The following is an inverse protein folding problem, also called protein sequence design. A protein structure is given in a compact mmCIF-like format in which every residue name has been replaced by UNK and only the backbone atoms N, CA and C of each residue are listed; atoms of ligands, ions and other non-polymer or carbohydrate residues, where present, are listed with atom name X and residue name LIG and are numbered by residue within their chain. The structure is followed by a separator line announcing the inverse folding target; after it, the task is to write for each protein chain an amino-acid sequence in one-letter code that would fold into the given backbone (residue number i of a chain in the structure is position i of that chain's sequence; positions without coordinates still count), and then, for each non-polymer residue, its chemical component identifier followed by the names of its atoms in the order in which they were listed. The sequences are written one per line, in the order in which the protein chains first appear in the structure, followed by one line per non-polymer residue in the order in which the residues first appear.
data_IF_076348370579
#
_entry.id   IF_076348370579
#
_cell.length_a   1.000
_cell.length_b   1.000
_cell.length_c   1.000
_cell.angle_alpha   90.00
_cell.angle_beta   90.00
_cell.angle_gamma   90.00
#
_symmetry.space_group_name_H-M   'P 1'
#
loop_
_entity.id
_entity.type
_entity.pdbx_description
1 polymer ?
#
# COMPACT_ATOMS: atom_id res chain seq x y z
N UNK A 1 -5.32 6.39 9.23
CA UNK A 1 -4.22 5.60 9.94
C UNK A 1 -4.10 4.18 9.53
N UNK A 2 -5.28 3.08 8.64
CA UNK A 2 -5.14 2.25 7.88
C UNK A 2 -3.97 1.60 7.47
N UNK A 3 -3.04 2.47 6.63
CA UNK A 3 -2.09 2.55 5.92
C UNK A 3 -0.73 1.92 6.92
N UNK A 4 -0.57 3.31 7.47
CA UNK A 4 0.76 2.87 8.45
C UNK A 4 0.66 1.34 9.59
N UNK A 5 -0.48 1.08 9.75
CA UNK A 5 -0.88 0.08 10.64
C UNK A 5 -0.55 -1.36 9.90
N UNK A 6 -1.15 -1.57 8.74
CA UNK A 6 -0.77 -2.61 8.01
C UNK A 6 0.63 -2.77 7.72
N UNK A 7 1.10 -1.59 7.75
CA UNK A 7 2.64 -1.46 7.03
C UNK A 7 3.50 -2.24 8.59
N UNK A 8 3.29 -1.68 9.30
CA UNK A 8 3.80 -2.42 10.57
C UNK A 8 3.55 -3.75 11.01
N UNK A 9 2.19 -4.15 11.22
CA UNK A 9 1.77 -5.78 11.16
C UNK A 9 2.37 -6.70 10.05
N UNK A 10 2.99 -6.01 8.51
CA UNK A 10 3.39 -6.96 8.11
C UNK A 10 4.50 -6.67 7.95
N UNK A 11 5.25 -5.63 8.33
CA UNK A 11 6.59 -5.57 9.05
C UNK A 11 6.93 -6.65 10.23
N UNK A 12 6.40 -7.00 11.01
CA UNK A 12 6.61 -7.81 11.95
C UNK A 12 5.99 -9.42 12.06
N UNK A 13 5.67 -9.32 11.12
CA UNK A 13 5.06 -10.88 10.26
C UNK A 13 6.52 -11.79 9.66
N UNK A 14 6.69 -12.77 9.90
CA UNK A 14 7.51 -13.76 9.70
C UNK A 14 7.10 -14.38 8.49
N UNK A 15 5.88 -15.04 8.12
CA UNK A 15 5.44 -15.89 7.10
C UNK A 15 5.05 -14.62 5.94
N UNK A 16 5.74 -15.02 4.91
CA UNK A 16 6.17 -14.45 3.39
C UNK A 16 4.45 -13.97 3.21
N UNK A 17 3.49 -14.94 3.18
CA UNK A 17 2.29 -15.45 2.59
C UNK A 17 1.40 -14.32 3.31
N UNK A 18 1.55 -14.22 4.70
CA UNK A 18 0.64 -13.47 5.09
C UNK A 18 1.25 -11.94 5.67
N UNK A 19 2.66 -11.73 5.70
CA UNK A 19 3.46 -10.43 5.23
C UNK A 19 2.91 -9.97 4.06
N UNK A 20 2.83 -10.60 2.17
CA UNK A 20 2.30 -9.93 1.84
C UNK A 20 0.64 -9.53 2.13
N UNK A 21 0.25 -10.60 2.72
CA UNK A 21 -1.35 -9.78 2.72
C UNK A 21 -1.53 -8.57 4.10
N UNK A 22 -0.96 -8.14 4.59
CA UNK A 22 -0.69 -7.05 5.24
C UNK A 22 -0.51 -5.85 4.15
N UNK A 23 0.64 -6.31 3.49
CA UNK A 23 0.66 -5.04 2.44
C UNK A 23 -0.13 -5.07 1.20
N UNK A 24 -1.18 -5.79 1.16
CA UNK A 24 -1.90 -5.54 -0.10
C UNK A 24 -3.27 -5.01 0.90
N UNK A 25 -3.47 -5.07 2.25
CA UNK A 25 -3.85 -3.76 2.97
C UNK A 25 -3.90 -2.94 2.90
N UNK A 26 -2.59 -2.75 3.29
CA UNK A 26 -2.25 -1.12 3.22
C UNK A 26 -2.25 -0.90 2.13
N UNK A 27 -2.01 -1.13 0.97
CA UNK A 27 -2.07 -0.89 -0.61
C UNK A 27 -3.50 -0.65 -0.88
N UNK A 28 -4.24 -1.10 -0.36
CA UNK A 28 -5.87 -0.78 -0.77
C UNK A 28 -5.78 0.38 -0.16
N UNK A 29 -6.12 0.68 1.34
CA UNK A 29 -6.27 1.92 1.96
C UNK A 29 -5.72 2.92 1.78
N UNK A 30 -4.71 2.53 0.80
CA UNK A 30 -3.62 3.96 0.06
C UNK A 30 -4.53 4.66 -0.83
N UNK A 31 -5.36 3.14 -1.76
CA UNK A 31 -6.09 3.49 -2.93
C UNK A 31 -7.30 4.54 -3.19
N UNK A 32 -7.93 3.95 -1.35
CA UNK A 32 -8.73 4.63 -1.08
C UNK A 32 -8.63 6.08 -0.45
N UNK A 33 -7.47 6.20 0.03
CA UNK A 33 -7.08 7.48 0.63
C UNK A 33 -7.13 8.48 -0.96
N UNK A 34 -6.15 7.82 -2.04
CA UNK A 34 -6.30 8.77 -3.37
C UNK A 34 -7.72 8.94 -3.74
N UNK A 35 -8.42 8.27 -3.95
CA UNK A 35 -10.19 8.53 -3.98
C UNK A 35 -10.65 9.31 -3.15
N UNK A 36 -10.25 9.87 -1.82
CA UNK A 36 -10.98 10.54 -0.77
C UNK A 36 -9.96 11.85 -1.47
N UNK A 37 -8.78 11.79 -1.65
CA UNK A 37 -8.30 13.35 -2.44
C UNK A 37 -8.82 13.71 -3.65
N UNK A 38 -9.26 12.88 -4.31
CA UNK A 38 -10.26 13.05 -5.34
C UNK A 38 -11.55 13.94 -5.26
N UNK A 39 -12.37 12.76 -4.31
CA UNK A 39 -13.27 13.93 -3.76
C UNK A 39 -13.14 14.77 -3.47
N UNK A 40 -12.15 15.28 -1.92
CA UNK A 40 -11.54 16.39 -1.67
C UNK A 40 -11.54 17.69 -2.58
N UNK A 41 -10.49 17.08 -3.81
CA UNK A 41 -10.76 17.92 -4.91
C UNK A 41 -11.76 18.92 -5.50
N UNK A 42 -12.56 17.98 -6.05
CA UNK A 42 -14.24 17.90 -6.53
C UNK A 42 -14.65 18.73 -5.60
N UNK A 43 -14.66 18.57 -4.63
CA UNK A 43 -15.63 19.61 -3.93
C UNK A 43 -14.80 20.89 -3.42
N UNK A 44 -13.39 21.21 -3.75
CA UNK A 44 -12.56 22.29 -3.66
C UNK A 44 -12.99 22.75 -1.92
N UNK A 45 -12.34 21.77 -1.31
CA UNK A 45 -12.27 21.86 0.23
C UNK A 45 -10.96 21.66 1.17
N UNK A 46 -9.86 21.95 0.03
CA UNK A 46 -8.43 22.17 0.06
C UNK A 46 -7.84 22.86 -1.01
N UNK A 47 -6.58 23.10 -0.69
CA UNK A 47 -5.76 23.62 -1.84
C UNK A 47 -5.13 22.42 -2.48
N UNK A 48 -4.90 23.33 -3.84
CA UNK A 48 -4.51 22.31 -5.01
C UNK A 48 -3.10 21.96 -4.92
N UNK A 49 -1.90 22.26 -4.44
CA UNK A 49 -0.90 22.12 -3.70
C UNK A 49 -0.69 21.06 -2.54
N UNK A 50 -1.75 21.53 -1.77
CA UNK A 50 -1.27 20.70 -0.34
C UNK A 50 -2.18 19.13 -0.76
N UNK A 51 -2.85 18.62 -2.18
CA UNK A 51 -4.05 17.63 -2.66
C UNK A 51 -2.32 17.22 -3.79
N UNK A 52 -1.91 18.08 -3.98
CA UNK A 52 -1.00 17.28 -4.97
C UNK A 52 0.42 16.49 -4.26
N UNK A 53 0.61 17.28 -3.02
CA UNK A 53 2.04 16.70 -2.31
C UNK A 53 0.78 15.55 -1.30
N UNK A 54 0.10 15.47 -1.08
CA UNK A 54 -0.33 13.97 -0.52
C UNK A 54 -0.57 13.19 -1.33
N UNK A 55 -0.91 13.32 -2.86
CA UNK A 55 -1.34 12.47 -3.89
C UNK A 55 0.01 12.05 -4.47
N UNK A 56 0.91 12.68 -4.40
CA UNK A 56 2.89 12.06 -4.58
C UNK A 56 2.96 11.42 -3.23
N UNK A 57 2.65 11.54 -1.96
CA UNK A 57 2.99 11.14 -1.06
C UNK A 57 2.17 9.70 -0.98
N UNK A 58 1.08 9.24 -1.11
CA UNK A 58 0.33 8.26 -1.36
C UNK A 58 1.05 7.16 -2.64
N UNK A 59 1.41 7.67 -3.82
CA UNK A 59 1.68 7.13 -5.04
C UNK A 59 3.15 6.66 -4.49
N UNK A 60 4.06 7.23 -3.71
CA UNK A 60 5.38 6.33 -3.37
C UNK A 60 5.06 5.55 -2.62
N UNK A 61 4.20 5.69 -1.51
CA UNK A 61 3.64 4.40 -0.53
C UNK A 61 3.17 3.17 -1.47
N UNK A 62 2.23 3.29 -2.35
CA UNK A 62 1.49 2.27 -3.33
C UNK A 62 2.70 1.90 -4.35
N UNK A 63 3.62 2.38 -4.34
CA UNK A 63 4.84 1.79 -5.28
C UNK A 63 5.64 0.93 -4.69
N UNK A 64 6.30 1.15 -3.88
CA UNK A 64 6.78 0.30 -2.35
C UNK A 64 5.98 -0.49 -2.17
N UNK A 65 4.93 -0.50 -1.65
CA UNK A 65 4.16 -2.06 -1.19
C UNK A 65 3.96 -2.92 -2.47
N UNK A 66 3.64 -2.39 -4.07
CA UNK A 66 3.87 -3.36 -5.28
C UNK A 66 4.84 -3.65 -4.81
N UNK A 67 5.97 -2.77 -5.05
CA UNK A 67 7.57 -3.91 -4.95
C UNK A 67 7.72 -4.91 -4.17
N UNK A 68 6.75 -4.58 -2.81
CA UNK A 68 7.35 -5.47 -1.38
C UNK A 68 6.39 -6.39 -1.99
N UNK A 69 4.71 -6.81 -2.48
CA UNK A 69 4.25 -7.89 -2.51
C UNK A 69 4.53 -8.60 -3.28
N UNK A 70 5.13 -8.12 -4.98
CA UNK A 70 5.77 -8.88 -5.65
C UNK A 70 6.68 -9.65 -5.24
N UNK A 71 7.89 -8.96 -4.42
CA UNK A 71 8.78 -9.70 -4.38
C UNK A 71 8.75 -11.25 -3.01
N UNK A 72 7.88 -10.62 -2.21
CA UNK A 72 7.30 -11.74 -1.61
C UNK A 72 6.92 -13.08 -1.67
N UNK A 73 5.67 -12.71 -3.22
CA UNK A 73 4.90 -13.50 -3.62
C UNK A 73 6.19 -14.76 -4.78
N UNK A 74 7.23 -14.12 -5.03
CA UNK A 74 8.01 -14.48 -5.85
C UNK A 74 9.14 -15.28 -4.76
N UNK A 75 9.19 -15.06 -3.72
CA UNK A 75 9.57 -16.21 -2.65
C UNK A 75 8.91 -17.13 -2.08
N UNK A 76 7.90 -16.65 -2.22
CA UNK A 76 6.76 -17.76 -1.50
C UNK A 76 6.54 -19.05 -2.96
N UNK A 77 6.65 -18.81 -4.48
CA UNK A 77 7.13 -19.51 -5.07
C UNK A 77 8.26 -20.78 -5.43
N UNK A 78 9.28 -20.09 -4.78
CA UNK A 78 10.84 -20.43 -4.81
C UNK A 78 10.76 -21.50 -3.99
N UNK A 79 9.84 -21.26 -2.91
CA UNK A 79 9.71 -22.05 -1.51
C UNK A 79 9.61 -23.85 -1.55
N UNK A 80 8.69 -23.83 -3.11
CA UNK A 80 7.65 -24.85 -3.20
C UNK A 80 8.55 -25.81 -3.42
N UNK A 81 8.47 -27.11 -3.69
CA UNK A 81 9.40 -28.43 -4.29
C UNK A 81 8.13 -28.22 -5.61
N UNK A 82 9.24 -28.51 -6.47
CA UNK A 82 8.37 -28.71 -8.23
C UNK A 82 8.07 -30.59 -8.48
N UNK A 83 7.00 -30.00 -8.50
CA UNK A 83 5.81 -31.94 -9.07
C UNK A 83 6.92 -32.94 -9.57
#
# INVERSE_FOLDING_TARGET
MSIALNIAEGAGEFAAKEKARFYRMARRSATECATILDVVRELQLAREEQLEEAREQLRTIVAMLVGLVKHLDERGREGKPQP
#
